data_IF_429895770583
#
_entry.id   IF_429895770583
#
_cell.length_a   1.000
_cell.length_b   1.000
_cell.length_c   1.000
_cell.angle_alpha   90.00
_cell.angle_beta   90.00
_cell.angle_gamma   90.00
#
_symmetry.space_group_name_H-M   'P 1'
#
loop_
_entity.id
_entity.type
_entity.pdbx_description
1 polymer ?
#
# COMPACT_ATOMS: atom_id res chain seq x y z
N UNK A 1 -15.26 -13.68 -7.88
CA UNK A 1 -14.14 -13.93 -6.96
C UNK A 1 -13.13 -13.82 -7.97
N UNK A 2 -12.41 -12.34 -8.45
CA UNK A 2 -11.15 -11.99 -8.87
C UNK A 2 -9.99 -12.63 -8.56
N UNK A 3 -8.69 -13.21 -9.34
CA UNK A 3 -7.71 -13.59 -8.71
C UNK A 3 -6.58 -12.63 -9.39
N UNK A 4 -5.62 -11.92 -8.29
CA UNK A 4 -4.97 -11.19 -8.87
C UNK A 4 -3.32 -11.64 -8.79
N UNK A 5 -2.57 -11.23 -9.64
CA UNK A 5 -1.06 -11.94 -9.38
C UNK A 5 -0.08 -10.45 -8.87
N UNK A 6 0.82 -10.74 -8.15
CA UNK A 6 1.79 -9.63 -7.79
C UNK A 6 2.86 -10.29 -8.57
N UNK A 7 3.28 -8.97 -9.89
CA UNK A 7 4.10 -9.12 -10.62
C UNK A 7 4.22 -8.00 -11.41
N UNK A 8 5.24 -7.53 -11.41
CA UNK A 8 5.82 -6.02 -12.91
C UNK A 8 5.08 -7.06 -14.38
N UNK A 9 5.00 -6.05 -15.67
CA UNK A 9 4.65 -6.35 -16.49
C UNK A 9 5.05 -7.38 -17.32
N UNK A 10 6.65 -7.10 -17.32
CA UNK A 10 7.46 -7.73 -17.71
C UNK A 10 7.46 -9.77 -17.72
N UNK A 11 6.44 -9.96 -16.01
CA UNK A 11 6.79 -11.66 -15.85
C UNK A 11 5.18 -11.49 -16.13
N UNK A 12 4.26 -10.42 -16.38
CA UNK A 12 2.88 -11.00 -16.60
C UNK A 12 2.62 -10.88 -17.89
N UNK A 13 3.92 -10.33 -19.15
CA UNK A 13 4.14 -10.82 -20.16
C UNK A 13 4.39 -12.27 -20.44
N UNK A 14 4.50 -12.80 -19.95
CA UNK A 14 4.81 -14.29 -19.68
C UNK A 14 4.06 -15.28 -19.09
N UNK A 15 2.51 -14.83 -18.56
CA UNK A 15 1.71 -15.41 -18.18
C UNK A 15 1.26 -16.11 -19.46
N UNK A 16 0.76 -17.06 -19.21
CA UNK A 16 -0.74 -17.98 -19.67
C UNK A 16 -1.93 -16.87 -19.83
N UNK A 17 -2.77 -16.57 -21.15
CA UNK A 17 -3.94 -15.87 -21.05
C UNK A 17 -4.86 -16.68 -20.22
N UNK A 18 -5.59 -16.03 -19.08
CA UNK A 18 -6.54 -16.09 -18.33
C UNK A 18 -6.06 -16.54 -16.86
N UNK A 19 -4.66 -16.53 -16.88
CA UNK A 19 -3.64 -17.54 -15.10
C UNK A 19 -4.08 -16.47 -13.99
N UNK A 20 -4.30 -15.29 -14.39
CA UNK A 20 -4.82 -13.74 -13.26
C UNK A 20 -5.76 -12.55 -13.68
N UNK A 21 -6.86 -12.52 -13.26
CA UNK A 21 -7.88 -11.56 -13.29
C UNK A 21 -7.55 -9.97 -13.59
N UNK A 22 -6.54 -10.04 -12.74
CA UNK A 22 -6.38 -8.49 -12.62
C UNK A 22 -4.02 -8.42 -12.09
N UNK A 23 -3.73 -7.67 -12.02
CA UNK A 23 -2.16 -7.41 -11.62
C UNK A 23 -2.35 -6.58 -10.37
N UNK A 24 -1.38 -6.81 -9.20
CA UNK A 24 -0.91 -5.95 -8.89
C UNK A 24 1.05 -5.54 -8.58
N UNK A 25 0.40 -4.46 -8.76
CA UNK A 25 2.07 -3.61 -9.35
C UNK A 25 2.72 -3.24 -7.47
N UNK A 26 4.01 -3.25 -8.04
CA UNK A 26 4.98 -2.47 -6.77
C UNK A 26 4.56 -0.89 -7.12
N UNK A 27 4.43 -0.47 -6.32
CA UNK A 27 3.77 0.45 -6.04
C UNK A 27 5.26 2.26 -6.29
N UNK A 28 6.01 2.04 -5.34
CA UNK A 28 7.02 2.55 -5.54
C UNK A 28 7.95 2.37 -6.50
N UNK A 29 8.04 1.43 -7.48
CA UNK A 29 8.57 1.08 -8.41
C UNK A 29 7.91 1.96 -9.61
N UNK A 30 6.81 1.88 -9.30
CA UNK A 30 5.52 2.85 -10.16
C UNK A 30 5.90 4.55 -10.01
N UNK A 31 6.03 5.24 -8.94
CA UNK A 31 6.54 6.12 -8.30
C UNK A 31 7.62 6.55 -9.38
N UNK A 32 8.68 5.72 -9.64
CA UNK A 32 9.91 6.36 -10.40
C UNK A 32 9.62 6.12 -11.91
N UNK A 33 8.78 5.62 -12.19
CA UNK A 33 8.38 5.27 -13.59
C UNK A 33 8.78 6.93 -14.22
N UNK A 34 8.91 6.72 -15.79
CA UNK A 34 9.00 8.03 -16.53
C UNK A 34 7.76 7.85 -17.35
N UNK A 35 6.93 9.11 -17.95
CA UNK A 35 5.83 8.79 -19.31
C UNK A 35 5.97 8.08 -19.81
N UNK A 36 7.40 7.31 -20.61
CA UNK A 36 7.18 6.57 -21.42
C UNK A 36 7.36 5.49 -20.82
N UNK A 37 7.52 4.78 -19.78
CA UNK A 37 7.71 3.82 -19.35
C UNK A 37 6.31 3.23 -18.55
N UNK A 38 5.54 3.97 -17.91
CA UNK A 38 3.97 4.10 -17.90
C UNK A 38 3.33 3.75 -19.41
N UNK A 39 3.34 4.46 -20.07
CA UNK A 39 2.80 3.98 -21.31
C UNK A 39 3.09 2.96 -22.00
N UNK A 40 4.24 2.16 -22.36
CA UNK A 40 5.03 0.90 -22.32
C UNK A 40 4.26 -0.24 -21.20
N UNK A 41 4.42 0.27 -20.23
CA UNK A 41 3.56 -0.39 -19.03
C UNK A 41 2.59 -0.87 -19.74
N UNK A 42 1.32 -0.03 -19.63
CA UNK A 42 -0.01 0.34 -20.01
C UNK A 42 -0.30 -0.94 -21.05
N UNK A 43 1.02 -0.30 -22.21
CA UNK A 43 0.40 -1.26 -23.45
C UNK A 43 1.04 -2.86 -23.03
N UNK A 44 1.88 -3.18 -22.56
CA UNK A 44 2.34 -4.61 -21.95
C UNK A 44 1.09 -5.10 -21.29
N UNK A 45 0.11 -4.50 -20.19
CA UNK A 45 -0.90 -4.76 -19.51
C UNK A 45 -2.27 -4.76 -20.34
N UNK A 46 -2.48 -4.11 -21.69
CA UNK A 46 -3.17 -4.27 -22.37
C UNK A 46 -3.03 -5.39 -23.25
N UNK A 47 -2.18 -5.71 -24.14
CA UNK A 47 -1.83 -6.50 -24.93
C UNK A 47 -2.08 -8.41 -24.17
N UNK A 48 -1.45 -8.15 -22.83
CA UNK A 48 -1.71 -9.44 -22.05
C UNK A 48 -3.13 -9.59 -21.14
N UNK A 49 -4.00 -8.73 -21.44
CA UNK A 49 -6.07 -8.78 -21.35
C UNK A 49 -5.52 -8.94 -19.53
N UNK A 50 -4.79 -8.26 -18.84
CA UNK A 50 -4.24 -8.24 -17.34
C UNK A 50 -4.49 -6.99 -16.95
N UNK A 51 -5.60 -5.96 -16.49
CA UNK A 51 -5.24 -4.84 -16.24
C UNK A 51 -4.46 -4.74 -14.58
N UNK A 52 -4.02 -3.52 -14.37
CA UNK A 52 -3.52 -3.44 -13.17
C UNK A 52 -4.22 -2.44 -12.26
N UNK A 53 -5.36 -3.16 -11.48
CA UNK A 53 -6.10 -2.70 -10.50
C UNK A 53 -5.71 -2.71 -9.19
N UNK A 54 -4.40 -3.00 -8.66
CA UNK A 54 -3.64 -2.54 -7.21
C UNK A 54 -2.88 -2.86 -7.16
N UNK A 55 -2.32 -2.08 -6.15
CA UNK A 55 -0.78 -1.87 -6.03
C UNK A 55 -0.24 -2.43 -4.54
N UNK A 56 1.00 -2.89 -4.29
CA UNK A 56 1.53 -3.29 -3.27
C UNK A 56 2.79 -1.95 -2.79
N UNK A 57 3.74 -2.11 -1.52
CA UNK A 57 5.50 -1.43 -1.70
C UNK A 57 4.88 0.20 -1.32
N UNK A 58 3.53 0.55 -0.73
CA UNK A 58 3.53 1.59 -1.47
C UNK A 58 4.70 2.95 -1.04
N UNK A 59 5.02 3.32 -0.15
CA UNK A 59 6.24 3.87 0.37
C UNK A 59 7.42 2.96 0.08
N UNK A 60 8.81 3.78 -0.47
CA UNK A 60 10.18 3.10 -0.47
C UNK A 60 10.62 3.38 1.02
N UNK A 61 11.19 2.55 1.44
CA UNK A 61 11.79 2.42 2.97
C UNK A 61 12.55 4.17 3.00
N UNK A 62 13.11 4.87 2.33
CA UNK A 62 13.25 6.32 2.09
C UNK A 62 12.57 7.41 2.68
N UNK A 63 11.39 7.03 2.21
CA UNK A 63 10.26 8.25 2.97
C UNK A 63 9.92 7.66 4.12
N UNK A 64 10.01 8.50 5.51
CA UNK A 64 9.57 8.08 6.82
C UNK A 64 8.07 8.16 6.85
N UNK A 65 7.43 7.75 7.57
CA UNK A 65 5.91 7.69 8.02
C UNK A 65 6.17 8.33 9.60
N UNK A 66 7.50 7.80 10.41
CA UNK A 66 7.54 8.51 11.82
C UNK A 66 8.76 8.96 11.40
N UNK A 67 8.76 9.38 13.41
CA UNK A 67 10.41 9.32 13.93
C UNK A 67 10.74 11.08 13.58
N UNK A 68 12.36 10.85 14.02
CA UNK A 68 13.05 12.36 13.50
C UNK A 68 13.08 12.88 11.71
N UNK A 69 12.99 11.76 10.93
CA UNK A 69 13.10 11.95 9.63
C UNK A 69 11.82 12.33 8.65
N UNK A 70 10.47 12.11 9.38
CA UNK A 70 9.17 12.32 9.06
C UNK A 70 8.92 13.68 8.46
N UNK A 71 8.90 13.57 7.53
CA UNK A 71 8.61 15.33 6.39
C UNK A 71 7.09 15.55 6.22
N UNK A 72 5.97 15.91 6.05
CA UNK A 72 4.85 15.44 5.86
C UNK A 72 4.81 16.36 4.30
N UNK A 73 5.68 17.25 4.02
CA UNK A 73 5.39 18.05 2.24
C UNK A 73 5.88 17.10 1.65
N UNK A 74 7.11 16.01 1.96
CA UNK A 74 7.88 14.57 1.58
C UNK A 74 6.97 13.65 1.46
N UNK A 75 5.95 13.51 2.25
CA UNK A 75 4.77 12.20 2.09
C UNK A 75 3.90 12.66 1.12
N UNK A 76 3.36 14.26 1.05
CA UNK A 76 2.23 14.58 0.52
C UNK A 76 3.13 14.30 -0.95
N UNK A 77 4.28 15.34 -1.44
CA UNK A 77 4.87 15.22 -2.94
C UNK A 77 4.62 13.42 -3.51
N UNK A 78 5.34 12.75 -2.56
CA UNK A 78 5.66 11.46 -3.04
C UNK A 78 4.32 10.55 -3.18
N UNK A 79 2.74 10.91 -2.37
CA UNK A 79 1.82 10.08 -2.47
C UNK A 79 0.99 10.55 -3.75
N UNK A 80 1.40 12.40 -3.82
CA UNK A 80 0.51 12.42 -5.30
C UNK A 80 1.31 12.28 -6.17
N UNK A 81 2.58 12.01 -6.74
CA UNK A 81 3.58 11.33 -7.73
C UNK A 81 3.00 10.15 -7.95
N UNK A 82 2.78 9.11 -7.00
CA UNK A 82 3.03 7.92 -6.70
C UNK A 82 1.44 7.08 -7.54
N UNK A 83 0.37 7.88 -6.94
CA UNK A 83 -0.91 7.41 -6.81
C UNK A 83 -1.27 8.59 -8.30
N UNK A 84 -0.83 9.33 -9.26
CA UNK A 84 -0.96 10.29 -10.02
C UNK A 84 -0.25 8.94 -11.59
N UNK A 85 0.92 8.67 -11.35
CA UNK A 85 0.95 7.13 -11.80
C UNK A 85 0.64 6.10 -11.69
N UNK A 86 0.32 5.48 -10.47
CA UNK A 86 -0.72 4.87 -10.45
C UNK A 86 -2.04 4.78 -11.17
N UNK A 87 -2.53 5.80 -11.09
CA UNK A 87 -4.17 6.14 -12.37
C UNK A 87 -3.72 5.95 -13.04
N UNK A 88 -2.97 6.69 -14.12
CA UNK A 88 -2.43 6.03 -15.66
C UNK A 88 -1.99 4.70 -16.24
N UNK A 89 -2.23 3.88 -15.27
CA UNK A 89 -1.91 2.37 -15.24
C UNK A 89 -3.32 1.89 -14.48
N UNK A 90 -4.17 2.48 -14.43
CA UNK A 90 -5.98 1.82 -13.97
C UNK A 90 -5.66 1.40 -12.55
N UNK A 91 -4.69 1.66 -11.80
CA UNK A 91 -4.58 1.48 -10.27
C UNK A 91 -5.59 2.13 -9.05
N UNK A 92 -6.27 1.55 -8.94
CA UNK A 92 -7.58 2.14 -7.84
C UNK A 92 -7.49 1.71 -6.42
N UNK A 93 -6.83 0.20 -6.11
CA UNK A 93 -5.98 -0.21 -4.66
C UNK A 93 -5.01 0.10 -4.41
N UNK A 94 -4.08 0.23 -3.09
CA UNK A 94 -2.95 0.77 -3.09
C UNK A 94 -2.40 0.24 -1.31
N UNK A 95 -1.92 -0.98 -1.18
CA UNK A 95 -1.99 -0.97 -0.21
C UNK A 95 -0.34 -0.35 0.41
N UNK A 96 -0.65 -0.26 1.53
CA UNK A 96 0.24 0.60 3.03
C UNK A 96 0.70 0.17 4.17
N UNK A 97 1.29 -1.03 3.26
CA UNK A 97 1.69 -2.29 3.95
C UNK A 97 3.16 -0.99 4.56
N UNK A 98 4.07 -1.08 3.93
CA UNK A 98 5.38 -0.39 4.43
C UNK A 98 6.18 -0.30 5.50
N UNK A 99 6.75 -1.73 5.58
CA UNK A 99 7.21 -1.63 7.46
C UNK A 99 8.62 -1.01 7.61
N UNK A 100 9.10 -0.88 6.69
CA UNK A 100 10.48 0.02 6.68
C UNK A 100 10.68 1.42 6.77
N UNK A 101 9.24 1.77 5.97
CA UNK A 101 8.88 3.69 6.11
C UNK A 101 7.92 3.42 7.46
N UNK A 102 7.51 2.82 8.08
CA UNK A 102 6.60 3.26 9.35
C UNK A 102 7.51 2.73 10.99
N UNK A 103 8.49 1.99 10.69
CA UNK A 103 9.45 1.30 11.38
C UNK A 103 9.54 1.89 12.43
N UNK A 104 9.55 2.23 14.11
CA UNK A 104 9.95 3.36 14.89
C UNK A 104 10.65 2.99 15.60
N UNK A 105 12.34 3.95 15.39
CA UNK A 105 13.49 4.02 15.88
C UNK A 105 13.78 3.91 17.05
N UNK A 106 15.18 3.17 17.42
CA UNK A 106 15.59 3.07 19.25
C UNK A 106 15.58 4.63 19.49
N UNK A 107 14.75 4.82 20.77
CA UNK A 107 15.00 6.40 21.37
C UNK A 107 14.27 7.22 20.90
N UNK A 108 13.20 7.06 19.57
CA UNK A 108 11.72 7.82 19.65
C UNK A 108 10.98 7.17 20.33
N UNK A 109 10.04 8.98 20.76
CA UNK A 109 8.84 8.81 21.67
C UNK A 109 7.81 7.96 20.22
N UNK A 110 7.27 6.36 21.13
CA UNK A 110 6.49 5.73 20.43
C UNK A 110 4.95 6.79 19.89
N UNK A 111 4.62 7.48 20.78
CA UNK A 111 3.62 8.05 20.93
C UNK A 111 3.23 9.64 20.04
N UNK A 112 4.60 9.92 19.72
CA UNK A 112 4.64 10.78 18.58
C UNK A 112 4.94 10.50 17.22
N UNK A 113 5.58 9.12 17.34
CA UNK A 113 6.24 8.73 16.06
C UNK A 113 4.13 7.77 15.63
N UNK A 114 3.12 7.42 16.51
CA UNK A 114 2.07 6.47 15.88
C UNK A 114 1.39 8.56 15.77
N UNK A 115 1.12 9.62 16.17
CA UNK A 115 0.46 10.42 15.72
C UNK A 115 1.30 10.80 14.27
N UNK A 116 2.62 11.02 13.78
CA UNK A 116 3.16 11.10 12.74
C UNK A 116 2.55 10.19 11.26
N UNK A 117 2.18 8.87 12.38
CA UNK A 117 1.91 7.62 11.06
C UNK A 117 0.56 8.59 10.88
N UNK A 118 -0.31 8.26 11.95
CA UNK A 118 -1.64 8.37 11.52
C UNK A 118 -1.78 9.69 10.93
N UNK A 119 -0.60 11.08 10.85
CA UNK A 119 -1.31 11.86 9.86
C UNK A 119 -0.26 11.69 8.67
N UNK A 120 0.22 10.87 8.10
CA UNK A 120 0.75 10.32 7.13
C UNK A 120 -0.36 9.38 6.21
N UNK A 121 -0.98 8.58 6.92
CA UNK A 121 -2.04 7.60 6.46
C UNK A 121 -2.86 8.83 6.07
N UNK A 122 -3.55 10.05 6.47
CA UNK A 122 -4.60 10.58 6.34
C UNK A 122 -4.13 11.50 5.02
N UNK A 123 -2.45 11.56 4.78
CA UNK A 123 -2.29 12.63 3.85
C UNK A 123 -2.18 11.46 2.61
N UNK A 124 -1.81 10.55 2.76
CA UNK A 124 -2.22 9.28 1.82
C UNK A 124 -3.34 9.18 1.31
N UNK A 125 -4.75 8.90 2.13
CA UNK A 125 -6.01 8.91 1.96
C UNK A 125 -6.58 10.20 1.53
N UNK A 126 -5.96 11.51 1.33
CA UNK A 126 -6.38 12.63 0.81
C UNK A 126 -6.02 12.50 -0.71
N UNK A 127 -4.37 12.70 -0.71
CA UNK A 127 -4.25 12.15 -2.32
C UNK A 127 -4.99 11.29 -3.12
N UNK A 128 -5.57 9.84 -2.23
CA UNK A 128 -6.02 8.82 -2.62
C UNK A 128 -7.62 9.46 -3.21
N UNK A 129 -7.41 10.51 -2.39
CA UNK A 129 -9.47 11.08 -3.01
C UNK A 129 -8.97 11.87 -4.22
N UNK A 130 -7.98 12.06 -4.45
CA UNK A 130 -7.79 13.42 -5.96
C UNK A 130 -7.73 12.44 -6.89
N UNK A 131 -7.40 11.17 -6.99
CA UNK A 131 -7.53 10.18 -8.48
C UNK A 131 -8.08 8.80 -7.87
N UNK A 132 -9.31 9.06 -7.06
CA UNK A 132 -10.37 7.79 -7.03
C UNK A 132 -9.81 6.47 -6.55
N UNK A 133 -8.75 6.80 -5.76
CA UNK A 133 -8.14 5.92 -5.14
C UNK A 133 -8.10 4.87 -3.91
N UNK A 134 -8.36 3.79 -3.68
CA UNK A 134 -8.21 3.27 -1.86
C UNK A 134 -7.45 3.05 -1.45
N UNK A 135 -6.27 3.56 -0.25
CA UNK A 135 -5.64 3.28 0.39
C UNK A 135 -5.94 1.72 1.44
N UNK A 136 -5.70 0.71 1.27
CA UNK A 136 -5.71 -0.25 2.33
C UNK A 136 -4.85 -0.65 3.20
N UNK A 137 -4.83 -0.15 4.45
CA UNK A 137 -3.74 -0.52 5.36
C UNK A 137 -3.11 -1.91 5.86
N UNK A 138 -2.64 -1.81 5.57
CA UNK A 138 -1.92 -3.50 5.85
C UNK A 138 -1.01 -3.33 6.98
N UNK A 139 -1.54 -3.96 8.69
CA UNK A 139 -0.53 -5.27 9.32
C UNK A 139 0.21 -5.96 8.64
N UNK A 140 1.47 -5.73 9.47
CA UNK A 140 2.82 -6.81 8.75
C UNK A 140 3.20 -6.80 10.40
N UNK A 141 4.12 -8.14 10.19
CA UNK A 141 4.36 -9.29 11.22
C UNK A 141 5.65 -8.47 11.77
N UNK A 142 5.69 -8.97 12.77
CA UNK A 142 7.18 -7.82 14.00
C UNK A 142 8.49 -7.91 13.06
N UNK A 143 8.47 -9.04 12.48
CA UNK A 143 10.11 -8.50 11.47
C UNK A 143 10.33 -8.01 10.40
N UNK A 144 8.72 -7.08 10.11
CA UNK A 144 8.70 -6.32 9.28
C UNK A 144 9.05 -4.77 9.34
N UNK A 145 7.69 -4.43 10.76
CA UNK A 145 7.66 -3.25 11.39
C UNK A 145 7.52 -3.51 12.92
N UNK A 146 7.46 -2.56 13.52
CA UNK A 146 7.59 -2.70 15.21
C UNK A 146 6.22 -2.03 15.38
N UNK A 147 5.60 -1.76 14.52
CA UNK A 147 4.05 -1.00 14.68
C UNK A 147 3.20 -1.70 13.75
N UNK A 148 1.63 -1.66 14.48
CA UNK A 148 0.49 -2.39 13.51
C UNK A 148 0.72 -3.92 13.10
N UNK A 149 0.63 -4.64 13.58
CA UNK A 149 0.95 -5.65 14.02
C UNK A 149 -0.11 -7.11 13.80
N UNK A 150 -1.35 -6.27 14.22
CA UNK A 150 -2.32 -7.19 14.55
C UNK A 150 -3.50 -6.62 13.52
N UNK A 151 -4.40 -7.58 12.95
CA UNK A 151 -5.96 -7.43 12.07
C UNK A 151 -6.18 -5.81 12.88
N UNK A 152 -6.70 -6.47 14.47
CA UNK A 152 -7.35 -5.56 15.52
C UNK A 152 -6.40 -4.25 15.67
N UNK A 153 -5.47 -4.32 15.90
CA UNK A 153 -4.61 -2.81 15.74
C UNK A 153 -4.95 -1.63 14.27
N UNK A 154 -5.10 -2.74 13.62
CA UNK A 154 -5.22 -2.05 11.81
C UNK A 154 -6.50 -1.11 12.06
N UNK A 155 -7.46 -2.25 12.23
CA UNK A 155 -9.03 -1.75 12.37
C UNK A 155 -9.28 -0.62 13.47
N UNK A 156 -8.55 -1.01 14.11
CA UNK A 156 -8.83 0.10 15.59
C UNK A 156 -8.35 1.32 15.17
N UNK A 157 -7.31 1.66 14.11
CA UNK A 157 -6.77 3.39 13.48
C UNK A 157 -7.67 3.63 12.28
N UNK A 158 -8.13 2.82 11.49
CA UNK A 158 -8.45 2.94 10.38
C UNK A 158 -10.42 3.54 10.80
N UNK A 159 -10.75 2.92 12.29
CA UNK A 159 -11.83 3.42 13.16
C UNK A 159 -11.69 4.63 13.98
N UNK A 160 -10.46 4.94 14.06
CA UNK A 160 -9.99 6.39 14.52
C UNK A 160 -9.88 7.51 13.60
N UNK A 161 -9.46 7.02 12.59
CA UNK A 161 -8.71 7.70 11.61
C UNK A 161 -10.69 8.03 10.66
N UNK A 162 -11.38 7.24 10.27
CA UNK A 162 -12.45 7.45 9.76
C UNK A 162 -12.61 8.16 8.53
N UNK A 163 -11.59 7.97 7.59
CA UNK A 163 -11.15 8.65 6.83
C UNK A 163 -11.45 7.91 5.05
N UNK A 164 -12.61 8.01 4.54
CA UNK A 164 -13.50 7.23 3.46
C UNK A 164 -12.43 6.98 2.77
N UNK A 165 -11.09 7.22 2.20
CA UNK A 165 -10.07 6.23 1.12
C UNK A 165 -9.06 5.50 2.17
N UNK A 166 -9.43 5.21 2.84
CA UNK A 166 -8.24 4.90 3.88
C UNK A 166 -9.56 3.47 4.90
N UNK A 167 -9.11 1.95 3.80
CA UNK A 167 -9.67 1.26 4.55
C UNK A 167 -8.86 -0.01 5.09
N UNK A 168 -8.93 -1.30 5.77
CA UNK A 168 -7.74 -2.31 6.15
C UNK A 168 -8.27 -3.56 5.32
N UNK A 169 -6.62 -3.90 5.20
CA UNK A 169 -6.22 -4.98 4.73
C UNK A 169 -6.12 -5.80 5.72
N UNK A 170 -5.97 -7.52 5.40
CA UNK A 170 -5.92 -8.72 5.97
C UNK A 170 -4.85 -9.55 5.24
N UNK A 171 -3.81 -9.66 5.15
CA UNK A 171 -2.72 -10.47 4.71
C UNK A 171 -2.90 -11.92 5.35
N UNK A 172 -3.39 -12.81 4.77
CA UNK A 172 -3.05 -14.42 5.99
C UNK A 172 -1.39 -14.73 6.04
N UNK A 173 -0.56 -14.16 5.41
CA UNK A 173 0.67 -14.46 5.35
C UNK A 173 0.93 -13.70 7.27
N UNK A 174 0.54 -12.61 7.30
CA UNK A 174 1.34 -11.78 8.52
C UNK A 174 -0.05 -12.40 9.68
N UNK A 175 -0.68 -12.82 9.45
CA UNK A 175 -1.69 -12.95 10.19
C UNK A 175 -0.96 -14.39 11.16
N UNK A 176 -0.63 -15.39 9.92
CA UNK A 176 -0.59 -16.98 10.50
C UNK A 176 1.29 -16.45 11.25
N UNK A 177 1.93 -15.74 10.68
CA UNK A 177 3.43 -15.29 11.62
C UNK A 177 3.03 -14.96 12.60
N UNK A 178 2.28 -13.86 13.09
CA UNK A 178 1.71 -13.33 14.05
C UNK A 178 0.82 -14.25 15.44
N UNK A 179 0.80 -15.56 15.01
CA UNK A 179 -0.33 -16.07 15.17
C UNK A 179 -1.36 -15.97 15.87
N UNK A 180 -2.18 -14.82 14.98
CA UNK A 180 -3.48 -13.85 15.54
C UNK A 180 -4.11 -15.17 15.12
N UNK A 181 -5.86 -15.38 15.37
CA UNK A 181 -6.84 -15.84 15.00
C UNK A 181 -7.47 -15.32 13.77
N UNK A 182 -7.49 -16.34 12.45
CA UNK A 182 -8.55 -15.53 11.71
C UNK A 182 -9.76 -15.49 11.56
N UNK A 183 -10.53 -15.30 13.20
CA UNK A 183 -11.60 -14.99 13.26
C UNK A 183 -11.46 -13.03 13.75
N UNK A 184 -10.43 -12.97 14.09
CA UNK A 184 -10.40 -11.45 14.11
C UNK A 184 -10.25 -10.85 12.62
N UNK A 185 -10.30 -11.41 11.34
CA UNK A 185 -10.50 -10.82 9.82
C UNK A 185 -12.54 -10.76 9.95
N UNK A 186 -13.40 -11.65 10.61
CA UNK A 186 -14.00 -11.76 10.58
C UNK A 186 -14.91 -10.47 11.50
N UNK A 187 -14.03 -10.55 12.72
CA UNK A 187 -14.60 -9.47 13.51
C UNK A 187 -14.38 -7.80 13.63
N UNK A 188 -13.75 -7.38 12.48
CA UNK A 188 -13.05 -6.19 12.30
C UNK A 188 -12.91 -6.29 11.04
N UNK A 189 -13.62 -6.72 10.07
CA UNK A 189 -14.46 -6.78 8.46
C UNK A 189 -15.95 -5.89 8.08
#
# INVERSE_FOLDING_TARGET
MKIGICAGAKQIAQLKKGMADYAELNLSQVYEMTNGEIKETANVLAACGVPAEAANCFFSAEVKLCGRLFDKNRVREYCKKALYNGAQLGIHTCVLGSGKSRCIDEGEQKEDCIKQLEEAICIAGDAANEFGTTIVLEPLNKKETNVLNTVAEGAALCRKLHHPNVMLLADIYHVALENESLDEISKNG
#
